data_IF_258004686704
#
_entry.id   IF_258004686704
#
_cell.length_a   1.000
_cell.length_b   1.000
_cell.length_c   1.000
_cell.angle_alpha   90.00
_cell.angle_beta   90.00
_cell.angle_gamma   90.00
#
_symmetry.space_group_name_H-M   'P 1'
#
loop_
_entity.id
_entity.type
_entity.pdbx_description
1 polymer ?
#
# COMPACT_ATOMS: atom_id res chain seq x y z
N UNK A 1 17.95 -5.90 2.99
CA UNK A 1 16.83 -5.24 2.38
C UNK A 1 17.10 -6.38 1.15
N UNK A 2 15.99 -7.51 1.37
CA UNK A 2 15.58 -8.77 0.12
C UNK A 2 14.38 -8.00 -0.40
N UNK A 3 14.52 -7.28 -1.88
CA UNK A 3 13.38 -7.30 -2.67
C UNK A 3 13.06 -8.67 -3.38
N UNK A 4 11.78 -9.32 -3.21
CA UNK A 4 11.78 -10.03 -4.21
C UNK A 4 10.79 -9.81 -4.92
N UNK A 5 10.72 -9.35 -6.09
CA UNK A 5 9.63 -8.49 -6.95
C UNK A 5 8.73 -10.02 -7.48
N UNK A 6 7.79 -10.12 -7.28
CA UNK A 6 6.43 -11.10 -8.22
C UNK A 6 5.80 -10.13 -8.93
N UNK A 7 6.41 -10.76 -10.58
CA UNK A 7 5.44 -10.10 -11.54
C UNK A 7 4.40 -11.45 -11.27
N UNK A 8 3.23 -10.57 -11.21
CA UNK A 8 1.88 -11.09 -10.84
C UNK A 8 1.37 -11.43 -12.67
N UNK A 9 1.48 -11.74 -13.51
CA UNK A 9 0.98 -11.61 -14.40
C UNK A 9 -0.12 -12.18 -15.19
N UNK A 10 -0.62 -13.32 -14.42
CA UNK A 10 -1.65 -14.15 -14.56
C UNK A 10 -2.66 -13.63 -13.77
N UNK A 11 -3.96 -13.89 -14.03
CA UNK A 11 -5.08 -13.37 -13.27
C UNK A 11 -5.72 -14.51 -11.98
N UNK A 12 -4.94 -15.45 -12.02
CA UNK A 12 -4.94 -16.68 -10.83
C UNK A 12 -3.84 -16.21 -10.10
N UNK A 13 -3.16 -15.09 -10.20
CA UNK A 13 -1.98 -14.92 -9.29
C UNK A 13 -2.62 -13.29 -8.65
N UNK A 14 -2.80 -12.45 -9.18
CA UNK A 14 -3.75 -11.13 -8.68
C UNK A 14 -4.74 -11.57 -7.92
N UNK A 15 -5.84 -13.16 -8.28
CA UNK A 15 -6.56 -13.24 -7.08
C UNK A 15 -6.01 -13.55 -5.91
N UNK A 16 -4.86 -14.91 -6.12
CA UNK A 16 -4.37 -15.18 -5.06
C UNK A 16 -3.58 -14.13 -3.67
N UNK A 17 -2.78 -13.07 -4.85
CA UNK A 17 -2.60 -11.62 -4.09
C UNK A 17 -3.39 -11.46 -2.93
N UNK A 18 -4.82 -11.18 -3.67
CA UNK A 18 -5.98 -10.13 -3.35
C UNK A 18 -6.15 -11.18 -2.08
N UNK A 19 -6.21 -12.66 -2.05
CA UNK A 19 -6.90 -13.38 -1.10
C UNK A 19 -5.78 -13.75 -0.05
N UNK A 20 -4.64 -13.58 -0.28
CA UNK A 20 -3.19 -13.80 0.83
C UNK A 20 -3.51 -11.73 1.36
N UNK A 21 -3.82 -10.87 1.18
CA UNK A 21 -3.79 -9.26 2.25
C UNK A 21 -4.82 -9.56 2.55
N UNK A 22 -6.35 -10.21 2.28
CA UNK A 22 -7.63 -10.46 2.90
C UNK A 22 -7.61 -11.73 4.17
N UNK A 23 -6.67 -12.28 4.17
CA UNK A 23 -6.22 -13.44 4.90
C UNK A 23 -5.04 -13.24 6.14
N UNK A 24 -4.44 -12.33 5.45
CA UNK A 24 -3.13 -11.58 6.05
C UNK A 24 -3.88 -10.31 7.48
N UNK A 25 -4.39 -9.91 6.98
CA UNK A 25 -5.27 -8.83 7.69
C UNK A 25 -6.80 -8.77 8.00
N UNK A 26 -7.07 -8.72 9.27
CA UNK A 26 -8.44 -8.61 9.72
C UNK A 26 -9.30 -7.34 8.94
N UNK A 27 -9.11 -6.55 9.06
CA UNK A 27 -9.19 -5.41 8.41
C UNK A 27 -8.75 -4.75 6.76
N UNK A 28 -8.80 -5.27 6.30
CA UNK A 28 -8.33 -5.11 4.88
C UNK A 28 -8.91 -3.48 4.71
N UNK A 29 -7.87 -2.39 3.96
CA UNK A 29 -8.02 -1.16 3.35
C UNK A 29 -7.33 -1.13 1.73
N UNK A 30 -8.41 -1.17 1.05
CA UNK A 30 -7.56 -0.67 -0.20
C UNK A 30 -7.89 0.46 -0.80
N UNK A 31 -7.00 0.84 -1.97
CA UNK A 31 -7.38 2.33 -2.37
C UNK A 31 -6.58 1.91 -4.41
N UNK A 32 -7.55 2.40 -4.82
CA UNK A 32 -7.87 2.21 -6.20
C UNK A 32 -7.44 3.50 -6.88
N UNK A 33 -6.48 3.72 -7.53
CA UNK A 33 -5.87 5.23 -7.93
C UNK A 33 -5.22 5.29 -9.16
N UNK A 34 -4.97 6.57 -9.97
CA UNK A 34 -4.23 6.49 -11.05
C UNK A 34 -3.09 7.86 -10.73
N UNK A 35 -2.05 6.98 -11.06
CA UNK A 35 -1.42 8.03 -11.60
C UNK A 35 -0.42 9.11 -12.69
N UNK A 36 -1.12 9.41 -13.14
CA UNK A 36 -0.63 10.85 -14.45
C UNK A 36 0.12 11.40 -14.44
N UNK A 37 1.57 11.49 -15.11
CA UNK A 37 2.67 12.58 -15.29
C UNK A 37 2.45 13.38 -15.95
N UNK A 38 2.94 14.73 -16.17
CA UNK A 38 3.24 15.70 -17.00
C UNK A 38 4.31 15.56 -17.96
N UNK A 39 5.54 14.76 -17.41
CA UNK A 39 6.63 14.91 -18.03
C UNK A 39 6.76 13.64 -19.31
N UNK A 40 5.57 12.99 -19.55
CA UNK A 40 5.57 12.36 -20.38
C UNK A 40 5.49 10.61 -19.66
N UNK A 41 6.04 9.86 -20.47
CA UNK A 41 5.39 8.42 -19.49
C UNK A 41 6.37 7.47 -17.98
N UNK A 42 5.37 7.17 -17.53
CA UNK A 42 6.28 7.21 -15.89
C UNK A 42 6.90 5.56 -16.31
N UNK A 43 7.90 5.67 -15.61
CA UNK A 43 9.00 4.63 -15.70
C UNK A 43 9.04 3.76 -14.77
N UNK A 44 9.68 2.38 -14.19
CA UNK A 44 9.90 1.44 -13.08
C UNK A 44 10.46 2.06 -11.74
N UNK A 45 11.60 3.39 -12.57
CA UNK A 45 11.97 4.08 -11.11
C UNK A 45 11.53 5.27 -10.37
N UNK A 46 10.50 5.58 -11.30
CA UNK A 46 9.63 6.72 -10.90
C UNK A 46 8.53 5.96 -9.82
N UNK A 47 8.35 5.14 -10.11
CA UNK A 47 7.39 4.23 -9.14
C UNK A 47 7.82 3.54 -8.05
N UNK A 48 9.32 3.41 -7.95
CA UNK A 48 9.74 2.08 -6.94
C UNK A 48 10.18 3.58 -6.02
N UNK A 49 10.67 5.32 -6.60
CA UNK A 49 11.01 6.19 -5.92
C UNK A 49 9.22 6.36 -4.95
N UNK A 50 8.21 6.30 -5.66
CA UNK A 50 7.30 6.80 -5.35
C UNK A 50 6.55 5.82 -3.97
N UNK A 51 6.79 4.13 -4.57
CA UNK A 51 6.51 3.17 -3.35
C UNK A 51 7.24 3.70 -1.99
N UNK A 52 8.23 3.45 -2.48
CA UNK A 52 9.56 4.12 -1.20
C UNK A 52 9.09 4.84 -0.60
N UNK A 53 9.13 6.08 -0.68
CA UNK A 53 8.35 7.64 -0.34
C UNK A 53 7.26 8.02 0.27
N UNK A 54 6.41 7.23 -0.24
CA UNK A 54 4.73 6.96 0.58
C UNK A 54 5.47 6.29 1.71
N UNK A 55 5.94 4.73 1.68
CA UNK A 55 5.96 3.98 2.34
C UNK A 55 6.81 4.74 4.09
N UNK A 56 7.66 5.66 3.04
CA UNK A 56 8.62 5.99 4.48
C UNK A 56 7.78 7.23 5.08
N UNK A 57 7.28 7.72 4.36
CA UNK A 57 6.13 8.70 5.51
C UNK A 57 4.83 8.33 5.75
N UNK A 58 4.41 7.03 5.66
CA UNK A 58 3.37 6.40 6.35
C UNK A 58 4.18 5.64 7.59
N UNK A 59 5.33 5.11 7.64
CA UNK A 59 6.00 4.85 8.42
C UNK A 59 5.99 6.30 10.00
N UNK A 60 6.83 6.81 9.68
CA UNK A 60 7.06 8.55 10.33
C UNK A 60 5.62 8.52 10.93
N UNK A 61 4.56 8.68 9.92
CA UNK A 61 2.77 9.33 10.69
C UNK A 61 2.73 8.03 11.51
N UNK A 62 2.90 6.74 11.16
CA UNK A 62 2.64 5.68 12.68
C UNK A 62 3.35 6.13 13.77
N UNK A 63 4.91 6.05 13.28
CA UNK A 63 5.62 6.67 14.42
C UNK A 63 5.62 7.58 14.99
N UNK A 64 5.27 8.48 14.52
CA UNK A 64 4.89 9.89 15.49
C UNK A 64 3.55 9.13 16.37
N UNK A 65 2.17 8.84 15.81
CA UNK A 65 1.25 8.68 16.29
C UNK A 65 1.44 7.61 17.49
N UNK A 66 2.60 6.74 16.97
CA UNK A 66 2.86 5.57 18.32
C UNK A 66 4.14 6.47 19.22
N UNK A 67 4.35 7.28 19.27
CA UNK A 67 5.94 7.32 20.26
C UNK A 67 5.21 7.85 22.12
N UNK A 68 3.77 7.50 21.77
CA UNK A 68 3.91 6.83 23.41
C UNK A 68 3.78 5.75 23.65
N UNK A 69 3.66 4.51 22.98
CA UNK A 69 3.19 3.07 23.46
C UNK A 69 4.05 2.05 22.42
N UNK A 70 5.36 1.16 22.76
CA UNK A 70 5.47 -0.16 22.04
C UNK A 70 5.88 -0.01 21.03
N UNK A 71 6.80 -1.06 20.75
CA UNK A 71 7.21 -1.01 19.31
C UNK A 71 6.05 -1.27 18.54
N UNK A 72 6.03 -0.88 17.48
CA UNK A 72 4.78 -0.51 16.01
C UNK A 72 5.35 -2.41 15.40
N UNK A 73 4.16 -2.75 15.01
CA UNK A 73 3.71 -4.09 14.32
C UNK A 73 4.65 -3.35 13.04
N UNK A 74 5.59 -4.55 12.35
CA UNK A 74 5.49 -3.86 11.01
C UNK A 74 4.90 -3.47 9.57
N UNK A 75 5.17 -2.64 9.53
CA UNK A 75 4.39 -1.65 8.44
C UNK A 75 4.10 -2.94 6.84
N UNK A 76 3.18 -3.04 6.34
CA UNK A 76 2.74 -3.83 5.32
C UNK A 76 2.04 -3.09 4.50
N UNK A 77 2.79 -2.67 3.58
CA UNK A 77 2.10 -1.94 2.07
C UNK A 77 2.21 -3.05 1.02
N UNK A 78 1.20 -3.58 0.43
CA UNK A 78 1.19 -4.63 -1.40
C UNK A 78 0.51 -3.08 -2.02
N UNK A 79 1.10 -3.52 -3.11
CA UNK A 79 0.55 -2.54 -4.28
C UNK A 79 0.86 -3.42 -5.87
N UNK A 80 -0.59 -3.54 -6.57
CA UNK A 80 -0.49 -3.63 -7.88
C UNK A 80 -0.39 -2.28 -8.61
N UNK A 81 0.07 -2.69 -10.06
CA UNK A 81 -0.13 -1.22 -10.99
C UNK A 81 -0.09 -2.50 -12.39
N UNK A 82 -0.74 -1.31 -13.25
CA UNK A 82 -0.53 -1.98 -14.80
C UNK A 82 0.81 -1.99 -15.55
N UNK A 83 1.10 -2.44 -16.31
CA UNK A 83 2.34 -2.80 -16.61
C UNK A 83 2.56 -1.85 -17.97
N UNK A 84 1.38 -1.65 -18.53
CA UNK A 84 1.61 -0.64 -19.67
C UNK A 84 1.10 0.41 -19.31
N UNK A 85 1.67 1.50 -18.85
CA UNK A 85 1.74 3.02 -18.08
C UNK A 85 2.25 3.76 -19.20
N UNK A 86 1.61 4.81 -19.83
CA UNK A 86 1.79 5.82 -20.72
C UNK A 86 2.41 6.75 -19.83
N UNK A 87 1.73 8.07 -19.92
CA UNK A 87 1.49 9.36 -19.29
C UNK A 87 0.82 9.31 -17.73
N UNK A 88 0.01 7.78 -17.64
CA UNK A 88 -0.99 7.65 -16.96
C UNK A 88 -1.20 6.28 -16.41
N UNK A 89 -1.14 6.24 -15.28
CA UNK A 89 -0.95 4.18 -14.88
C UNK A 89 -1.94 4.21 -13.87
N UNK A 90 -2.24 2.63 -13.87
CA UNK A 90 -3.51 2.43 -12.87
C UNK A 90 -2.95 1.68 -11.71
N UNK A 91 -3.38 1.98 -10.30
CA UNK A 91 -2.93 1.16 -9.02
C UNK A 91 -3.68 0.81 -8.08
N UNK A 92 -3.65 0.03 -7.33
CA UNK A 92 -4.31 -0.73 -6.08
C UNK A 92 -3.17 -0.84 -4.96
N UNK A 93 -3.46 -0.16 -3.92
CA UNK A 93 -2.94 -0.12 -2.84
C UNK A 93 -3.77 -1.02 -1.67
N UNK A 94 -3.03 -1.81 -1.49
CA UNK A 94 -3.67 -2.35 0.00
C UNK A 94 -2.59 -2.67 1.43
N UNK A 95 -3.42 -2.15 2.51
CA UNK A 95 -2.72 -2.25 3.77
C UNK A 95 -4.40 -2.51 4.85
N UNK A 96 -3.39 -2.55 6.13
CA UNK A 96 -4.56 -2.83 6.90
C UNK A 96 -5.11 -1.88 7.77
N UNK A 97 -6.35 -1.66 7.67
CA UNK A 97 -6.99 -0.74 8.41
C UNK A 97 -6.21 -0.64 9.66
N UNK A 98 -5.70 -1.00 10.63
CA UNK A 98 -5.29 -1.30 12.04
C UNK A 98 -4.17 -0.30 12.39
N UNK A 99 -3.67 -0.15 11.13
CA UNK A 99 -2.37 1.01 11.14
C UNK A 99 -2.72 2.54 12.03
N UNK A 100 -4.18 2.72 11.64
CA UNK A 100 -4.23 4.44 11.99
C UNK A 100 -5.59 4.58 12.69
N UNK A 101 -6.49 3.22 12.88
CA UNK A 101 -7.54 2.84 13.37
C UNK A 101 -7.27 2.19 15.30
N UNK A 102 -6.36 2.98 15.79
CA UNK A 102 -6.13 3.04 17.21
C UNK A 102 -7.31 3.39 18.16
N UNK A 103 -7.58 2.57 18.44
CA UNK A 103 -8.90 2.64 19.83
C UNK A 103 -8.93 3.96 20.56
N UNK A 104 -8.00 4.48 20.63
CA UNK A 104 -8.06 5.87 21.47
C UNK A 104 -7.59 7.33 20.84
N UNK A 105 -7.31 6.81 19.57
CA UNK A 105 -7.39 8.27 18.59
C UNK A 105 -8.95 8.82 18.23
N UNK A 106 -9.39 10.04 18.22
CA UNK A 106 -10.31 10.60 17.81
C UNK A 106 -10.39 10.76 16.72
N UNK A 107 -9.52 10.17 15.88
CA UNK A 107 -9.90 9.89 14.15
C UNK A 107 -10.90 9.60 13.75
N UNK A 108 -11.55 9.34 12.93
CA UNK A 108 -12.85 8.65 12.24
C UNK A 108 -11.69 7.89 11.28
N UNK A 109 -12.08 6.40 10.88
CA UNK A 109 -11.55 5.81 9.90
C UNK A 109 -11.19 6.91 8.44
N UNK A 110 -12.86 7.62 8.37
CA UNK A 110 -12.67 8.33 7.35
C UNK A 110 -11.55 9.88 7.38
N UNK A 111 -11.42 10.12 8.34
CA UNK A 111 -10.34 11.42 8.62
C UNK A 111 -8.85 10.66 8.15
N UNK A 112 -8.67 9.51 9.06
CA UNK A 112 -7.45 8.44 8.63
C UNK A 112 -7.44 8.29 6.79
N UNK A 113 -8.42 7.82 6.43
CA UNK A 113 -8.39 7.75 4.89
C UNK A 113 -8.30 8.55 3.85
N UNK A 114 -8.86 9.94 4.53
CA UNK A 114 -8.62 11.34 3.83
C UNK A 114 -6.79 11.84 4.04
N UNK A 115 -6.69 11.58 4.86
CA UNK A 115 -5.06 11.81 5.38
C UNK A 115 -4.07 10.52 4.55
N UNK A 116 -4.64 9.60 4.19
CA UNK A 116 -3.89 8.61 3.25
C UNK A 116 -4.16 9.34 1.83
N UNK A 117 -4.83 9.28 1.65
CA UNK A 117 -5.32 9.90 0.26
C UNK A 117 -4.35 11.02 -0.19
N UNK A 118 -4.64 12.14 1.06
CA UNK A 118 -3.49 13.47 0.71
C UNK A 118 -2.38 12.90 0.61
N UNK A 119 -1.24 12.31 1.84
CA UNK A 119 -0.21 11.77 1.57
C UNK A 119 -0.08 10.91 -0.06
N UNK A 120 -0.60 10.05 -0.96
CA UNK A 120 -0.13 9.33 -1.80
C UNK A 120 -0.73 10.58 -2.78
N UNK A 121 -1.39 11.96 -2.60
CA UNK A 121 -1.63 13.15 -3.78
C UNK A 121 0.51 13.66 -3.46
N UNK A 122 0.39 14.15 -2.17
CA UNK A 122 2.09 14.78 -2.32
C UNK A 122 2.73 13.92 -2.58
N UNK A 123 3.20 12.73 -1.88
CA UNK A 123 4.68 12.03 -2.27
C UNK A 123 4.04 11.63 -4.02
N UNK A 124 3.43 11.78 -4.57
CA UNK A 124 3.81 11.75 -6.34
C UNK A 124 4.07 13.25 -6.63
N UNK A 125 3.19 14.58 -6.45
CA UNK A 125 3.19 15.84 -6.57
C UNK A 125 5.14 16.05 -6.88
N UNK A 126 5.53 15.06 -5.40
CA UNK A 126 7.52 15.40 -5.56
C UNK A 126 8.05 14.95 -6.04
N UNK A 127 7.60 13.82 -6.80
CA UNK A 127 8.29 13.09 -7.41
C UNK A 127 7.90 12.97 -9.15
N UNK A 128 6.88 13.66 -9.63
CA UNK A 128 6.14 14.26 -10.79
C UNK A 128 5.99 15.78 -11.03
N UNK A 129 6.98 16.77 -11.34
CA UNK A 129 6.10 18.00 -11.08
C UNK A 129 4.95 18.09 -12.07
N UNK A 130 3.90 18.74 -11.73
CA UNK A 130 2.57 19.19 -12.31
C UNK A 130 1.89 17.10 -12.61
N UNK A 131 2.65 16.33 -12.48
CA UNK A 131 2.06 15.08 -12.21
C UNK A 131 0.74 15.05 -11.38
N UNK A 132 -0.86 14.33 -11.52
CA UNK A 132 -1.71 14.11 -10.48
C UNK A 132 -2.06 12.18 -10.23
N UNK A 133 -2.18 12.38 -8.55
CA UNK A 133 -2.76 11.10 -8.33
C UNK A 133 -3.82 11.28 -7.93
N UNK A 134 -4.49 10.71 -8.78
CA UNK A 134 -6.53 10.39 -8.27
C UNK A 134 -7.12 9.19 -7.35
N UNK A 135 -7.46 9.69 -6.15
CA UNK A 135 -8.21 7.89 -5.44
C UNK A 135 -9.48 7.97 -6.40
N UNK A 136 -9.87 6.70 -6.76
CA UNK A 136 -11.02 6.56 -7.55
C UNK A 136 -12.62 5.65 -6.74
N UNK A 137 -11.88 5.06 -6.01
CA UNK A 137 -11.99 3.73 -5.12
C UNK A 137 -11.69 3.59 -3.63
N UNK A 138 -12.27 3.66 -3.01
CA UNK A 138 -11.96 2.74 -1.43
C UNK A 138 -12.78 1.63 -1.38
N UNK A 139 -12.25 0.42 -0.95
CA UNK A 139 -12.44 -0.48 -0.32
C UNK A 139 -12.23 -1.07 1.12
N UNK A 140 -12.78 -1.45 2.08
CA UNK A 140 -13.05 -2.08 3.26
C UNK A 140 -13.76 -3.04 2.97
N UNK A 141 -12.92 -4.27 3.32
CA UNK A 141 -13.02 -5.74 3.43
C UNK A 141 -12.67 -6.36 4.51
N UNK A 142 -13.10 -7.25 5.48
CA UNK A 142 -13.29 -7.80 6.77
C UNK A 142 -12.59 -9.28 6.07
N UNK A 143 -11.93 -10.12 6.95
CA UNK A 143 -11.60 -11.23 6.91
C UNK A 143 -12.97 -12.44 6.48
N UNK A 144 -12.79 -13.02 5.60
CA UNK A 144 -14.39 -13.91 5.44
C UNK A 144 -15.45 -13.00 4.86
N UNK A 145 -14.96 -11.86 4.62
CA UNK A 145 -16.40 -10.88 3.71
C UNK A 145 -16.30 -11.83 2.77
N UNK A 146 -17.42 -11.94 2.86
CA UNK A 146 -18.11 -12.45 0.91
C UNK A 146 -18.65 -11.44 0.50
N UNK A 147 -19.15 -10.25 0.86
CA UNK A 147 -19.50 -8.77 0.77
C UNK A 147 -19.27 -8.35 -0.49
N UNK A 148 -20.37 -7.45 -1.06
CA UNK A 148 -20.09 -6.92 -2.83
C UNK A 148 -18.89 -6.28 -2.77
N UNK A 149 -18.08 -5.76 -1.42
CA UNK A 149 -17.16 -5.18 -1.29
C UNK A 149 -15.85 -5.90 -1.80
N UNK A 150 -15.81 -7.36 -1.31
CA UNK A 150 -14.56 -8.31 -1.76
C UNK A 150 -14.72 -8.11 -2.99
N UNK A 151 -15.80 -8.97 -3.83
CA UNK A 151 -16.23 -9.05 -5.30
C UNK A 151 -15.43 -7.72 -5.83
N UNK A 152 -16.01 -7.16 -5.76
CA UNK A 152 -15.66 -5.52 -6.00
C UNK A 152 -14.57 -5.45 -6.34
N UNK A 153 -13.08 -5.47 -5.08
CA UNK A 153 -11.81 -5.34 -5.36
C UNK A 153 -11.16 -6.66 -5.66
N UNK A 154 -11.91 -7.99 -5.55
CA UNK A 154 -11.07 -9.01 -6.91
C UNK A 154 -11.04 -8.41 -8.20
N UNK A 155 -12.36 -7.93 -8.62
CA UNK A 155 -12.78 -7.38 -10.38
C UNK A 155 -11.87 -6.14 -10.35
N UNK A 156 -11.65 -5.18 -9.23
CA UNK A 156 -10.81 -4.06 -9.74
C UNK A 156 -9.38 -4.53 -9.85
N UNK A 157 -8.61 -5.68 -9.10
CA UNK A 157 -7.49 -5.75 -9.25
C UNK A 157 -7.32 -6.89 -10.38
N UNK A 158 -8.51 -7.57 -10.66
CA UNK A 158 -8.00 -8.06 -11.65
C UNK A 158 -8.81 -7.45 -13.59
N UNK A 159 -8.89 -6.35 -12.92
CA UNK A 159 -9.32 -5.34 -14.23
C UNK A 159 -7.75 -4.29 -14.46
N UNK A 160 -6.41 -4.91 -13.76
CA UNK A 160 -5.02 -4.49 -13.79
C UNK A 160 -3.80 -5.00 -14.96
N UNK A 161 -4.27 -6.24 -15.43
CA UNK A 161 -4.42 -7.36 -16.06
C UNK A 161 -2.76 -7.04 -17.02
N UNK A 162 -1.71 -6.58 -16.19
CA UNK A 162 -0.28 -7.18 -16.06
C UNK A 162 0.51 -6.45 -14.87
N UNK A 163 0.47 -7.05 -13.72
CA UNK A 163 0.91 -5.82 -12.75
C UNK A 163 2.27 -6.18 -12.50
N UNK A 164 2.55 -5.23 -11.50
CA UNK A 164 4.39 -5.25 -11.22
C UNK A 164 3.37 -4.56 -9.51
N UNK A 165 4.05 -5.70 -9.17
CA UNK A 165 3.80 -5.27 -7.79
C UNK A 165 5.38 -5.21 -6.66
N UNK A 166 5.31 -3.94 -5.77
CA UNK A 166 6.14 -3.63 -4.70
C UNK A 166 5.23 -4.20 -3.62
N UNK A 167 5.83 -4.97 -2.77
CA UNK A 167 5.90 -5.64 -1.35
C UNK A 167 6.87 -4.64 -0.89
N UNK A 168 6.68 -3.66 0.77
CA UNK A 168 7.21 -3.23 1.26
C UNK A 168 7.22 -3.90 2.52
N UNK A 169 7.54 -4.65 2.93
CA UNK A 169 7.88 -5.02 4.67
C UNK A 169 9.17 -4.88 5.34
N UNK A 170 9.08 -3.61 6.36
CA UNK A 170 10.09 -3.59 7.19
C UNK A 170 10.00 -4.14 8.39
N UNK A 171 10.22 -5.31 8.60
CA UNK A 171 10.70 -6.19 9.82
C UNK A 171 11.74 -5.61 10.19
N UNK A 172 11.72 -5.09 11.69
CA UNK A 172 12.54 -4.89 12.74
C UNK A 172 13.74 -6.30 12.69
N UNK A 173 14.55 -6.07 12.33
CA UNK A 173 15.92 -6.96 12.41
C UNK A 173 16.24 -7.02 14.33
N UNK A 174 15.40 -7.65 14.79
CA UNK A 174 16.36 -8.25 15.92
C UNK A 174 17.71 -8.81 16.07
N UNK A 175 18.85 -8.15 15.36
CA UNK A 175 19.79 -9.08 16.32
C UNK A 175 19.72 -9.46 17.89
N UNK A 176 19.39 -10.79 18.08
CA UNK A 176 19.50 -11.45 19.16
C UNK A 176 20.70 -11.85 18.78
N UNK A 177 22.01 -11.52 19.18
CA UNK A 177 23.39 -12.24 19.83
C UNK A 177 23.06 -12.04 21.43
N UNK A 178 23.13 -13.29 21.89
CA UNK A 178 23.19 -13.67 22.85
C UNK A 178 24.50 -13.21 23.63
N UNK A 179 24.63 -12.97 24.67
CA UNK A 179 26.07 -12.64 25.25
C UNK A 179 26.55 -13.92 25.91
N UNK A 180 27.24 -14.65 25.67
CA UNK A 180 27.98 -15.58 26.30
C UNK A 180 29.33 -15.63 26.53
N UNK A 181 29.66 -14.81 27.71
CA UNK A 181 30.84 -14.79 28.57
C UNK A 181 31.21 -16.17 28.80
N UNK A 182 32.95 -15.96 28.30
CA UNK A 182 33.49 -17.07 29.18
C UNK A 182 35.46 -16.10 28.82
#
# INVERSE_FOLDING_TARGET
>A
MQITEALLAEPGDIRRFVQQAVDHWPHLLAFRFTLRSAEGSINGQQIQVFCTSFYRQVHERITESNHMLSPSSPVVLRWLREQHGGATIRCLLLLSQDLFCHPRASATVDEACSQLVDLLQQTWQVISAGGQCRVEKRFQVARGDTSGQYVALKTVALSLGLPVVTAITHRPVQRCTLITAQ
#
